data_IF_382450314087
#
_entry.id   IF_382450314087
#
_cell.length_a   1.000
_cell.length_b   1.000
_cell.length_c   1.000
_cell.angle_alpha   90.00
_cell.angle_beta   90.00
_cell.angle_gamma   90.00
#
_symmetry.space_group_name_H-M   'P 1'
#
loop_
_entity.id
_entity.type
_entity.pdbx_description
1 polymer ?
#
# COMPACT_ATOMS: atom_id res chain seq x y z
N UNK A 1 -12.02 25.43 -20.69
CA UNK A 1 -11.44 24.47 -19.93
C UNK A 1 -11.50 25.10 -18.33
N UNK A 2 -11.66 24.96 -17.64
CA UNK A 2 -11.08 25.29 -16.30
C UNK A 2 -9.98 24.90 -15.32
N UNK A 3 -9.34 25.88 -15.19
CA UNK A 3 -8.03 26.04 -14.47
C UNK A 3 -7.75 25.29 -13.44
N UNK A 4 -8.82 24.47 -12.90
CA UNK A 4 -8.83 23.35 -12.03
C UNK A 4 -8.20 22.03 -12.59
N UNK A 5 -9.24 21.82 -14.03
CA UNK A 5 -9.01 20.83 -14.42
C UNK A 5 -7.86 20.82 -14.86
N UNK A 6 -7.12 21.34 -15.56
CA UNK A 6 -5.49 21.39 -16.33
C UNK A 6 -4.49 21.39 -14.91
N UNK A 7 -4.49 21.33 -13.55
CA UNK A 7 -4.32 21.12 -12.91
C UNK A 7 -4.27 19.88 -12.32
N UNK A 8 -5.41 18.89 -12.17
CA UNK A 8 -5.90 17.76 -11.73
C UNK A 8 -5.30 16.94 -12.95
N UNK A 9 -5.49 17.45 -14.31
CA UNK A 9 -4.50 16.53 -15.76
C UNK A 9 -3.25 16.89 -15.40
N UNK A 10 -2.29 17.88 -15.06
CA UNK A 10 -1.14 17.42 -14.89
C UNK A 10 -0.70 16.65 -13.92
N UNK A 11 -1.62 16.27 -12.59
CA UNK A 11 -1.39 15.81 -11.42
C UNK A 11 -1.68 13.93 -12.10
N UNK A 12 -2.41 14.29 -13.44
CA UNK A 12 -2.70 12.90 -13.39
C UNK A 12 -1.67 12.54 -14.24
N UNK A 13 -1.01 11.01 -14.55
CA UNK A 13 -0.42 10.26 -14.65
C UNK A 13 1.22 9.83 -14.43
N UNK A 14 2.36 9.51 -15.03
CA UNK A 14 3.68 8.49 -14.07
C UNK A 14 4.32 9.15 -13.78
N UNK A 15 4.57 11.11 -13.68
CA UNK A 15 5.58 11.58 -12.81
C UNK A 15 4.43 11.55 -11.43
N UNK A 16 3.56 11.07 -10.98
CA UNK A 16 2.70 11.49 -9.91
C UNK A 16 1.77 10.59 -9.20
N UNK A 17 1.93 9.11 -10.17
CA UNK A 17 1.66 7.60 -9.85
C UNK A 17 2.43 6.85 -9.20
N UNK A 18 2.30 6.27 -7.60
CA UNK A 18 3.16 5.15 -7.30
C UNK A 18 2.37 3.67 -8.32
N UNK A 19 3.35 3.11 -9.07
CA UNK A 19 3.09 1.85 -9.46
C UNK A 19 4.21 1.11 -8.72
N UNK A 20 3.43 -0.47 -8.65
CA UNK A 20 3.97 -1.32 -8.30
C UNK A 20 3.47 -2.67 -8.78
N UNK A 21 4.09 -3.76 -8.78
CA UNK A 21 3.88 -4.81 -9.56
C UNK A 21 2.81 -6.12 -8.78
N UNK A 22 1.36 -6.05 -9.53
CA UNK A 22 0.63 -6.80 -9.21
C UNK A 22 1.15 -7.75 -8.26
N UNK A 23 1.63 -8.56 -8.31
CA UNK A 23 2.33 -9.99 -7.62
C UNK A 23 3.01 -9.73 -6.62
N UNK A 24 3.33 -8.46 -6.17
CA UNK A 24 3.57 -7.78 -4.72
C UNK A 24 2.32 -7.63 -4.09
N UNK A 25 1.62 -7.34 -4.45
CA UNK A 25 -0.26 -6.96 -3.50
C UNK A 25 -0.46 -8.27 -3.67
N UNK A 26 -0.56 -8.99 -4.60
CA UNK A 26 -0.82 -10.94 -4.84
C UNK A 26 -0.43 -11.51 -3.02
N UNK A 27 0.63 -11.02 -3.17
CA UNK A 27 1.66 -11.57 -2.33
C UNK A 27 1.14 -11.08 -1.26
N UNK A 28 1.39 -10.21 -0.68
CA UNK A 28 0.30 -9.10 0.49
C UNK A 28 -1.21 -9.43 0.60
N UNK A 29 -1.72 -10.07 0.16
CA UNK A 29 -3.14 -10.04 -0.04
C UNK A 29 -3.98 -10.05 1.38
N UNK A 30 -3.60 -11.26 2.49
CA UNK A 30 -3.70 -11.40 3.62
C UNK A 30 -3.40 -10.74 4.66
N UNK A 31 -2.93 -9.19 4.37
CA UNK A 31 -2.31 -8.02 5.23
C UNK A 31 -3.28 -6.67 5.10
N UNK A 32 -3.81 -6.30 6.12
CA UNK A 32 -4.93 -5.25 5.82
C UNK A 32 -3.55 -3.81 5.80
N UNK A 33 -2.34 -3.96 5.50
CA UNK A 33 -1.75 -3.24 4.97
C UNK A 33 -1.15 -3.28 3.74
N UNK A 34 -1.52 -3.93 3.46
CA UNK A 34 -0.99 -4.84 1.96
C UNK A 34 -0.39 -3.88 0.88
N UNK A 35 -1.20 -2.58 0.86
CA UNK A 35 -0.76 -1.50 -0.37
C UNK A 35 0.52 -1.11 0.21
N UNK A 36 0.87 -0.95 1.27
CA UNK A 36 1.73 0.22 1.90
C UNK A 36 3.49 -0.80 2.06
N UNK A 37 2.60 -2.04 2.55
CA UNK A 37 3.76 -3.57 2.05
C UNK A 37 4.60 -3.63 0.83
N UNK A 38 3.20 -3.78 -0.44
CA UNK A 38 3.95 -3.78 -1.90
C UNK A 38 4.84 -2.50 -1.91
N UNK A 39 4.21 -1.13 -1.91
CA UNK A 39 4.83 0.19 -2.39
C UNK A 39 6.48 -0.03 -1.39
N UNK A 40 6.52 -0.06 -0.45
CA UNK A 40 7.77 -0.08 0.78
C UNK A 40 8.81 -1.50 -0.10
N UNK A 41 8.05 -2.73 -0.68
CA UNK A 41 8.86 -3.70 -0.62
C UNK A 41 9.44 -3.70 -2.23
N UNK A 42 8.52 -2.57 -2.95
CA UNK A 42 9.10 -2.17 -4.54
C UNK A 42 10.15 -1.44 -4.21
N UNK A 43 10.09 -0.34 -3.56
CA UNK A 43 11.40 0.25 -3.25
C UNK A 43 12.51 -0.09 -2.85
N UNK A 44 12.20 -1.25 -1.82
CA UNK A 44 13.60 -1.70 -1.55
C UNK A 44 14.14 -2.74 -2.31
N UNK A 45 13.63 -3.43 -3.72
CA UNK A 45 13.84 -4.10 -4.64
C UNK A 45 14.72 -3.34 -5.58
N UNK A 46 13.89 -2.13 -5.93
CA UNK A 46 14.27 -0.96 -6.86
C UNK A 46 15.66 -0.71 -6.66
N UNK A 47 16.21 0.23 -4.96
CA UNK A 47 17.45 0.44 -4.85
C UNK A 47 18.49 -1.24 -4.51
N UNK A 48 17.77 -2.18 -4.49
CA UNK A 48 19.15 -3.08 -4.59
C UNK A 48 19.20 -3.44 -6.01
N UNK A 49 18.47 -3.43 -6.88
CA UNK A 49 19.79 -2.91 -8.29
C UNK A 49 20.72 -2.00 -8.60
N UNK A 50 20.27 -0.57 -7.79
CA UNK A 50 21.12 0.35 -7.54
C UNK A 50 22.24 0.28 -7.04
N UNK A 51 22.18 -0.88 -6.06
CA UNK A 51 23.66 -0.48 -5.40
C UNK A 51 25.13 -0.74 -5.95
N UNK A 52 25.99 -0.09 -5.83
CA UNK A 52 27.05 -0.67 -6.30
C UNK A 52 28.07 -1.47 -5.59
N UNK A 53 27.70 -2.06 -4.69
CA UNK A 53 28.55 -2.45 -3.40
C UNK A 53 28.66 -3.79 -3.68
N UNK A 54 29.62 -4.21 -3.96
CA UNK A 54 30.04 -5.85 -4.27
C UNK A 54 28.93 -7.11 -3.09
N UNK A 55 28.59 -6.67 -2.23
CA UNK A 55 27.50 -7.40 -1.52
C UNK A 55 26.63 -7.22 -1.70
N UNK A 56 25.45 -6.00 -2.22
CA UNK A 56 24.17 -6.09 -2.51
C UNK A 56 24.01 -4.61 -1.61
N UNK A 57 24.58 -4.12 -0.46
CA UNK A 57 23.79 -3.87 0.50
C UNK A 57 23.83 -2.04 -0.31
N UNK A 58 22.41 -1.40 0.08
CA UNK A 58 22.33 -0.38 0.37
C UNK A 58 22.00 0.52 1.51
N UNK A 59 22.06 2.00 1.65
CA UNK A 59 21.39 2.32 2.92
C UNK A 59 20.24 3.01 2.01
N UNK A 60 19.48 3.26 3.07
CA UNK A 60 18.13 4.46 2.79
C UNK A 60 17.76 4.38 4.32
N UNK A 61 17.47 6.21 4.59
CA UNK A 61 16.69 6.50 5.91
C UNK A 61 15.09 5.53 5.55
N UNK A 62 14.14 5.79 6.77
CA UNK A 62 13.10 5.61 6.45
C UNK A 62 12.09 6.78 6.63
N UNK A 63 12.80 8.06 6.61
CA UNK A 63 11.74 9.07 6.25
C UNK A 63 12.12 9.07 4.46
N UNK A 64 12.87 8.85 4.23
CA UNK A 64 13.69 9.17 2.54
C UNK A 64 12.27 7.99 1.55
N UNK A 65 12.30 6.84 2.15
CA UNK A 65 11.52 5.89 2.22
C UNK A 65 10.20 5.85 1.92
N UNK A 66 9.63 6.70 2.94
CA UNK A 66 8.10 7.04 3.50
C UNK A 66 7.68 7.97 2.43
N UNK A 67 8.78 8.99 1.86
CA UNK A 67 8.39 10.18 1.25
C UNK A 67 8.48 9.47 -0.41
N UNK A 68 8.93 8.68 -0.72
CA UNK A 68 9.19 7.71 -1.51
C UNK A 68 7.83 7.38 -2.15
N UNK A 69 6.91 6.85 -0.77
CA UNK A 69 5.98 6.23 -0.94
C UNK A 69 4.53 5.99 -0.80
N UNK A 70 4.80 7.96 -1.15
CA UNK A 70 3.32 8.35 -0.63
C UNK A 70 3.28 9.18 0.31
N UNK A 71 4.53 9.56 1.27
CA UNK A 71 4.02 10.20 2.49
C UNK A 71 3.99 9.50 3.83
N UNK A 72 4.42 8.03 3.47
CA UNK A 72 4.52 7.22 4.99
C UNK A 72 5.10 8.25 6.50
N UNK A 73 4.85 7.97 7.44
CA UNK A 73 5.89 8.41 8.65
C UNK A 73 6.58 7.38 8.99
N UNK A 74 8.38 8.26 9.51
CA UNK A 74 9.35 6.93 9.54
C UNK A 74 8.57 5.93 10.74
N UNK A 75 7.53 6.00 11.84
CA UNK A 75 7.92 5.15 12.43
C UNK A 75 6.34 4.23 11.55
N UNK A 76 5.68 4.31 10.32
CA UNK A 76 5.32 3.53 9.70
C UNK A 76 5.81 2.56 8.74
N UNK A 77 6.75 3.50 8.61
CA UNK A 77 8.25 2.42 7.73
C UNK A 77 9.37 1.94 8.32
N UNK A 78 8.86 2.11 9.79
CA UNK A 78 10.36 1.17 10.41
C UNK A 78 9.00 -0.34 11.09
N UNK A 79 7.91 0.32 11.28
CA UNK A 79 7.06 -1.00 11.06
C UNK A 79 6.57 -1.83 10.08
N UNK A 80 6.42 -1.44 9.08
CA UNK A 80 6.38 -2.18 7.75
C UNK A 80 7.74 -3.00 7.09
N UNK A 81 8.73 -2.17 7.89
CA UNK A 81 10.23 -3.00 7.20
C UNK A 81 10.52 -4.04 7.93
N UNK A 82 10.12 -4.15 9.55
CA UNK A 82 10.04 -5.29 10.59
C UNK A 82 8.86 -6.32 10.20
N UNK A 83 7.51 -5.65 9.90
CA UNK A 83 6.87 -6.99 9.21
C UNK A 83 7.66 -7.30 7.96
N UNK A 84 7.70 -6.69 6.62
CA UNK A 84 8.45 -7.52 6.21
C UNK A 84 9.57 -8.22 6.12
N UNK A 85 10.37 -8.32 7.17
CA UNK A 85 11.80 -8.84 7.29
C UNK A 85 11.24 -10.12 8.49
N UNK A 86 10.47 -9.50 9.46
CA UNK A 86 10.25 -10.50 10.50
C UNK A 86 9.10 -11.53 9.99
N UNK A 87 8.21 -11.31 9.24
CA UNK A 87 6.84 -12.05 8.61
C UNK A 87 6.98 -12.84 7.64
N UNK A 88 6.96 -11.71 6.60
CA UNK A 88 6.88 -12.03 5.23
C UNK A 88 7.82 -12.73 4.24
N UNK A 89 8.86 -11.89 4.69
CA UNK A 89 10.04 -12.27 3.59
C UNK A 89 11.68 -12.33 4.81
N UNK A 90 11.36 -13.19 5.81
CA UNK A 90 12.64 -13.45 6.72
C UNK A 90 13.92 -14.22 5.43
N UNK A 91 15.17 -13.70 6.15
CA UNK A 91 16.12 -14.24 5.69
C UNK A 91 16.54 -13.75 4.01
N UNK A 92 15.28 -13.71 3.53
CA UNK A 92 15.52 -12.60 2.18
C UNK A 92 15.37 -11.32 1.77
N UNK A 93 14.68 -10.53 3.10
CA UNK A 93 15.32 -9.19 3.53
C UNK A 93 16.45 -9.08 4.59
N UNK A 94 17.28 -8.63 4.17
CA UNK A 94 18.34 -8.29 5.72
C UNK A 94 18.50 -7.22 5.81
N UNK A 95 18.57 -7.02 7.08
CA UNK A 95 19.09 -5.40 7.84
C UNK A 95 20.00 -5.44 8.74
N UNK A 96 20.49 -4.05 8.23
CA UNK A 96 22.31 -4.02 9.15
C UNK A 96 22.00 -2.75 9.91
N UNK A 97 22.84 -2.42 10.79
CA UNK A 97 22.78 -0.74 11.19
C UNK A 97 24.43 -0.55 11.27
N UNK A 98 24.83 -0.30 9.86
CA UNK A 98 26.11 0.45 9.91
C UNK A 98 26.64 1.76 9.86
N UNK A 99 27.60 2.77 10.18
CA UNK A 99 27.87 4.02 10.43
C UNK A 99 28.29 4.56 8.83
N UNK A 100 27.40 5.88 8.08
CA UNK A 100 27.76 6.31 6.85
C UNK A 100 28.30 7.76 7.83
N UNK A 101 29.55 7.74 7.40
CA UNK A 101 30.17 9.14 7.85
C UNK A 101 30.11 9.29 9.64
N UNK A 102 30.17 8.50 10.40
CA UNK A 102 29.84 8.32 11.91
C UNK A 102 28.66 8.18 12.12
N UNK A 103 27.19 8.64 11.10
CA UNK A 103 26.10 8.32 11.62
C UNK A 103 25.90 7.08 11.89
N UNK A 104 25.48 6.52 12.38
CA UNK A 104 24.68 4.89 12.58
C UNK A 104 23.09 5.08 11.28
N UNK A 105 23.57 4.15 9.95
CA UNK A 105 22.41 4.41 9.05
C UNK A 105 22.17 2.95 8.81
N UNK A 106 20.72 2.95 8.30
CA UNK A 106 19.95 1.42 8.34
C UNK A 106 20.33 0.77 6.71
N UNK A 107 21.02 -0.17 6.36
CA UNK A 107 21.45 -0.81 5.43
C UNK A 107 20.72 -1.98 5.01
N UNK A 108 19.99 -2.20 3.47
CA UNK A 108 19.48 -3.25 3.48
C UNK A 108 20.10 -4.14 2.01
N UNK A 109 19.61 -5.72 2.45
CA UNK A 109 19.80 -6.43 1.05
C UNK A 109 18.65 -7.38 0.93
N UNK A 110 18.71 -7.60 -0.12
CA UNK A 110 17.58 -8.49 -0.85
C UNK A 110 18.59 -9.78 -1.60
N UNK A 111 18.04 -10.74 -0.96
CA UNK A 111 18.37 -12.00 -2.08
C UNK A 111 17.46 -11.76 -3.53
N UNK A 112 17.91 -11.70 -4.44
CA UNK A 112 16.58 -11.97 -5.62
C UNK A 112 16.49 -13.14 -5.95
N UNK A 113 17.14 -13.80 -5.43
CA UNK A 113 16.70 -15.54 -6.13
C UNK A 113 15.95 -16.38 -5.23
N UNK A 114 15.85 -15.97 -3.87
CA UNK A 114 15.13 -15.92 -2.87
C UNK A 114 13.53 -15.30 -3.13
N UNK A 115 13.47 -14.09 -3.10
CA UNK A 115 13.00 -13.34 -3.43
C UNK A 115 11.56 -13.98 -4.53
N UNK A 116 12.55 -13.94 -5.49
CA UNK A 116 11.81 -14.77 -6.98
C UNK A 116 11.02 -15.84 -6.93
N UNK A 117 11.14 -16.61 -5.83
CA UNK A 117 11.03 -18.07 -5.52
C UNK A 117 10.21 -18.38 -4.86
N UNK A 118 10.29 -17.23 -4.07
CA UNK A 118 9.00 -16.62 -3.13
C UNK A 118 7.46 -15.59 -3.47
N UNK A 119 7.52 -14.84 -4.60
CA UNK A 119 6.82 -14.25 -4.57
C UNK A 119 6.54 -14.82 -6.34
N UNK A 120 6.78 -15.01 -7.25
CA UNK A 120 6.94 -15.48 -8.53
C UNK A 120 6.73 -17.33 -8.17
N UNK A 121 6.64 -18.02 -7.52
CA UNK A 121 6.54 -19.64 -7.94
C UNK A 121 6.79 -20.31 -9.06
N UNK A 122 7.79 -21.07 -9.76
CA UNK A 122 7.35 -21.59 -10.93
C UNK A 122 6.41 -21.92 -10.91
N UNK A 123 5.04 -21.58 -11.35
CA UNK A 123 4.04 -22.07 -12.07
C UNK A 123 4.24 -23.34 -12.95
N UNK A 124 3.83 -24.22 -12.34
CA UNK A 124 3.89 -25.35 -12.97
C UNK A 124 4.18 -25.49 -14.15
N UNK A 125 5.53 -25.92 -15.06
CA UNK A 125 5.41 -26.16 -16.29
C UNK A 125 4.58 -27.83 -16.89
N UNK A 126 3.11 -26.78 -16.92
CA UNK A 126 2.54 -27.58 -18.24
C UNK A 126 2.58 -26.26 -19.34
N UNK A 127 3.81 -25.93 -19.62
CA UNK A 127 4.50 -25.94 -20.84
C UNK A 127 4.23 -27.82 -21.49
N UNK A 128 3.12 -28.12 -22.18
CA UNK A 128 3.07 -28.86 -22.99
C UNK A 128 3.89 -28.28 -23.86
N UNK A 129 5.63 -29.09 -23.84
CA UNK A 129 6.37 -29.18 -25.34
C UNK A 129 5.13 -29.82 -26.20
N UNK A 130 5.02 -28.89 -26.92
CA UNK A 130 3.97 -29.40 -28.14
C UNK A 130 5.38 -30.09 -28.83
N UNK A 131 5.47 -31.54 -28.80
CA UNK A 131 6.18 -32.75 -29.67
C UNK A 131 6.02 -32.09 -31.20
N UNK A 132 6.41 -31.27 -31.84
CA UNK A 132 6.45 -30.50 -33.20
C UNK A 132 7.84 -31.22 -34.23
N UNK A 133 7.74 -32.63 -34.46
CA UNK A 133 8.53 -33.37 -35.02
C UNK A 133 9.15 -31.93 -36.16
N UNK A 134 10.42 -31.80 -36.48
CA UNK A 134 11.02 -30.51 -37.39
C UNK A 134 12.30 -31.25 -37.35
N UNK A 135 12.72 -31.92 -38.37
CA UNK A 135 13.55 -32.63 -38.74
C UNK A 135 14.88 -32.08 -38.76
N UNK A 136 15.69 -33.08 -38.33
CA UNK A 136 17.50 -33.32 -38.71
C UNK A 136 17.83 -32.26 -39.69
N UNK A 137 18.72 -31.64 -39.18
CA UNK A 137 19.66 -30.77 -40.14
C UNK A 137 20.99 -30.62 -39.66
N UNK A 138 22.17 -31.82 -39.71
CA UNK A 138 23.64 -31.87 -38.94
C UNK A 138 23.71 -30.56 -39.93
N UNK A 139 25.06 -29.97 -39.18
CA UNK A 139 25.78 -29.47 -40.09
C UNK A 139 27.61 -29.22 -39.08
N UNK A 140 28.67 -29.86 -39.15
CA UNK A 140 29.49 -29.62 -38.74
C UNK A 140 30.18 -28.26 -38.56
N UNK A 141 31.08 -28.41 -37.79
CA UNK A 141 32.47 -27.85 -37.12
C UNK A 141 32.96 -26.52 -37.65
N UNK A 142 33.69 -25.76 -36.95
CA UNK A 142 35.04 -25.30 -37.24
C UNK A 142 35.14 -23.32 -37.36
N UNK A 143 35.59 -22.67 -36.09
CA UNK A 143 36.00 -22.01 -36.48
C UNK A 143 36.64 -20.81 -35.25
N UNK A 144 37.57 -20.83 -34.59
CA UNK A 144 38.62 -20.27 -33.28
C UNK A 144 38.34 -18.53 -34.18
N UNK A 145 38.26 -18.10 -33.21
CA UNK A 145 38.50 -16.15 -33.18
C UNK A 145 38.31 -15.53 -31.81
N UNK A 146 39.23 -14.97 -31.42
CA UNK A 146 39.79 -14.46 -29.88
C UNK A 146 38.55 -13.07 -29.46
N UNK A 147 38.75 -12.87 -28.42
CA UNK A 147 38.74 -11.57 -27.73
C UNK A 147 38.32 -10.18 -28.41
N UNK A 148 36.64 -9.88 -28.09
CA UNK A 148 36.68 -8.44 -27.90
C UNK A 148 35.60 -7.61 -27.31
N UNK A 149 36.05 -6.20 -26.29
CA UNK A 149 35.25 -6.04 -25.28
C UNK A 149 33.83 -5.42 -25.29
N UNK A 150 33.35 -5.16 -24.28
CA UNK A 150 32.17 -4.38 -23.76
C UNK A 150 32.25 -2.63 -24.77
N UNK A 151 31.45 -2.27 -25.42
CA UNK A 151 31.11 -0.87 -26.05
C UNK A 151 29.92 -1.06 -25.87
N UNK A 152 29.66 -0.05 -24.86
CA UNK A 152 28.34 0.92 -24.97
C UNK A 152 28.02 2.06 -26.07
N UNK A 153 26.58 1.92 -26.63
CA UNK A 153 26.59 3.37 -27.72
C UNK A 153 25.80 3.91 -26.84
N UNK A 154 26.05 4.90 -26.81
CA UNK A 154 24.87 5.85 -26.48
C UNK A 154 24.82 6.82 -27.65
N UNK A 155 23.77 7.56 -27.83
CA UNK A 155 23.59 8.67 -28.68
C UNK A 155 22.53 8.15 -29.58
N UNK A 156 21.54 8.68 -30.98
CA UNK A 156 21.16 10.17 -30.09
C UNK A 156 19.82 10.57 -30.64
N UNK A 157 19.44 11.48 -30.11
CA UNK A 157 18.04 12.52 -30.53
C UNK A 157 18.51 13.04 -32.10
N UNK A 158 17.27 12.80 -32.99
CA UNK A 158 17.27 13.22 -33.95
C UNK A 158 15.68 13.59 -34.32
N UNK A 159 15.54 15.11 -34.47
CA UNK A 159 14.31 16.12 -34.84
C UNK A 159 13.68 15.78 -36.13
N UNK A 160 12.83 15.21 -36.25
CA UNK A 160 12.56 15.27 -37.81
C UNK A 160 10.74 15.86 -37.94
N UNK A 161 11.07 16.83 -38.71
CA UNK A 161 9.27 17.95 -38.76
C UNK A 161 8.63 17.37 -39.20
N UNK A 162 7.46 17.39 -38.88
CA UNK A 162 5.29 17.41 -39.47
C UNK A 162 5.50 17.76 -40.95
N UNK A 163 5.25 16.63 -41.42
CA UNK A 163 4.31 16.47 -42.99
C UNK A 163 3.07 15.63 -42.80
N UNK A 164 1.96 16.30 -42.46
CA UNK A 164 0.38 15.59 -42.94
C UNK A 164 0.26 16.19 -44.03
N UNK A 165 0.19 14.64 -44.73
CA UNK A 165 -1.17 14.58 -45.38
C UNK A 165 -1.80 13.31 -45.34
N UNK A 166 -2.97 13.93 -45.34
CA UNK A 166 -3.72 12.28 -45.17
C UNK A 166 -4.83 11.39 -45.66
N UNK A 167 -5.63 10.89 -45.42
CA UNK A 167 -6.07 9.68 -45.41
C UNK A 167 -6.85 8.77 -45.34
N UNK A 168 -6.82 6.96 -44.64
CA UNK A 168 -7.96 7.44 -43.85
C UNK A 168 -8.26 6.14 -43.85
N UNK A 169 -7.86 5.21 -42.80
CA UNK A 169 -9.05 3.82 -42.69
C UNK A 169 -9.08 3.68 -41.44
N UNK A 170 -9.64 3.15 -40.76
CA UNK A 170 -10.14 3.36 -39.49
C UNK A 170 -9.05 2.34 -38.50
N UNK A 171 -8.62 2.65 -37.66
CA UNK A 171 -8.06 1.46 -36.91
C UNK A 171 -8.75 0.80 -35.76
N UNK A 172 -9.53 -0.15 -35.39
CA UNK A 172 -10.50 -0.48 -34.18
C UNK A 172 -9.64 -0.63 -32.80
N UNK A 173 -10.57 0.12 -31.91
CA UNK A 173 -10.30 0.08 -30.27
C UNK A 173 -11.28 -1.21 -30.09
N UNK A 174 -9.81 -1.81 -29.85
CA UNK A 174 -10.19 -3.60 -28.85
C UNK A 174 -10.87 -2.70 -27.37
N UNK A 175 -11.56 -2.07 -27.01
CA UNK A 175 -11.46 -2.06 -25.34
C UNK A 175 -12.88 -3.68 -25.21
N UNK A 176 -12.76 -4.53 -24.30
CA UNK A 176 -13.63 -4.95 -23.42
C UNK A 176 -14.40 -6.40 -24.05
N UNK A 177 -13.96 -7.25 -24.26
CA UNK A 177 -15.09 -8.38 -24.22
C UNK A 177 -16.18 -9.20 -23.14
N UNK A 178 -16.99 -8.19 -22.55
CA UNK A 178 -17.78 -8.93 -21.95
C UNK A 178 -17.83 -10.21 -22.35
N UNK A 179 -18.00 -11.17 -20.63
CA UNK A 179 -18.43 -12.65 -20.62
C UNK A 179 -19.40 -12.38 -19.88
N UNK A 180 -20.65 -11.84 -20.34
CA UNK A 180 -22.08 -12.60 -19.47
C UNK A 180 -22.60 -13.28 -20.48
N UNK A 181 -22.34 -14.75 -20.60
CA UNK A 181 -23.59 -16.15 -20.77
C UNK A 181 -23.94 -16.82 -19.58
N UNK A 182 -24.96 -16.37 -18.42
CA UNK A 182 -25.72 -17.44 -17.92
C UNK A 182 -26.34 -18.76 -18.66
N UNK A 183 -25.69 -19.69 -18.47
CA UNK A 183 -26.67 -21.04 -18.25
C UNK A 183 -26.50 -22.16 -17.47
N UNK A 184 -27.00 -22.03 -16.23
CA UNK A 184 -27.47 -23.58 -15.39
C UNK A 184 -26.54 -24.44 -15.39
N UNK A 185 -25.64 -25.06 -13.92
CA UNK A 185 -25.46 -24.81 -13.12
C UNK A 185 -26.18 -24.95 -12.05
N UNK A 186 -27.01 -26.16 -12.14
CA UNK A 186 -27.94 -26.09 -10.36
C UNK A 186 -26.89 -26.53 -9.32
N UNK A 187 -26.94 -25.56 -8.12
CA UNK A 187 -26.21 -25.49 -7.05
C UNK A 187 -26.79 -26.61 -6.29
N UNK A 188 -26.48 -27.50 -6.19
CA UNK A 188 -26.73 -28.87 -5.15
C UNK A 188 -25.74 -28.25 -3.66
N UNK A 189 -26.79 -27.47 -2.90
CA UNK A 189 -25.94 -27.44 -1.71
C UNK A 189 -26.08 -28.84 -1.14
N UNK A 190 -25.20 -29.29 -0.83
CA UNK A 190 -24.93 -30.37 0.51
C UNK A 190 -25.11 -29.73 1.59
N UNK A 191 -25.60 -29.76 2.64
CA UNK A 191 -26.03 -29.04 3.83
C UNK A 191 -24.77 -30.14 5.03
N UNK A 192 -24.24 -29.63 5.80
CA UNK A 192 -23.04 -30.30 6.96
C UNK A 192 -21.50 -30.59 6.64
N UNK A 193 -20.82 -29.62 7.50
CA UNK A 193 -20.78 -29.43 9.00
C UNK A 193 -20.23 -28.34 9.63
N UNK A 194 -21.35 -28.12 10.57
CA UNK A 194 -21.61 -26.88 11.25
C UNK A 194 -19.89 -26.97 12.61
N UNK A 195 -19.26 -25.94 12.60
CA UNK A 195 -18.44 -25.39 13.42
C UNK A 195 -19.15 -24.95 14.55
N UNK A 196 -19.33 -25.46 15.81
CA UNK A 196 -19.87 -24.74 16.91
C UNK A 196 -20.25 -23.43 17.11
N UNK A 197 -21.38 -23.58 18.17
CA UNK A 197 -22.12 -22.58 18.69
C UNK A 197 -22.12 -20.83 18.91
N UNK A 198 -22.91 -20.35 18.85
CA UNK A 198 -22.98 -18.91 19.06
C UNK A 198 -22.32 -18.40 20.15
N UNK A 199 -21.19 -17.77 19.94
CA UNK A 199 -20.36 -17.39 20.89
C UNK A 199 -20.72 -16.17 21.38
N UNK A 200 -21.30 -16.31 22.81
CA UNK A 200 -21.84 -15.33 23.57
C UNK A 200 -21.85 -13.75 23.98
N UNK A 201 -20.69 -12.96 22.77
CA UNK A 201 -20.20 -11.74 22.76
C UNK A 201 -21.08 -11.14 22.16
N UNK A 202 -22.09 -11.29 21.68
CA UNK A 202 -23.31 -10.47 21.58
C UNK A 202 -24.53 -9.63 22.30
N UNK A 203 -24.07 -10.86 23.57
CA UNK A 203 -24.84 -10.15 24.40
C UNK A 203 -24.26 -9.37 26.11
N UNK A 204 -22.86 -9.06 25.18
CA UNK A 204 -22.45 -8.09 26.54
C UNK A 204 -22.43 -6.48 25.55
N UNK A 205 -23.20 -5.22 26.03
CA UNK A 205 -23.46 -4.34 25.80
C UNK A 205 -21.68 -3.52 25.65
N UNK A 206 -21.06 -3.43 26.76
CA UNK A 206 -20.18 -3.02 27.22
C UNK A 206 -18.07 -3.60 25.76
N UNK A 207 -19.01 -4.87 25.78
CA UNK A 207 -17.53 -5.59 25.02
C UNK A 207 -17.72 -5.27 23.69
N UNK A 208 -19.29 -5.44 22.94
CA UNK A 208 -19.48 -4.87 21.54
C UNK A 208 -19.14 -2.99 21.49
N UNK A 209 -19.11 -2.20 22.07
CA UNK A 209 -18.73 -0.94 21.74
C UNK A 209 -17.36 -0.87 21.69
N UNK A 210 -16.72 -1.59 23.11
CA UNK A 210 -15.17 -1.75 22.82
C UNK A 210 -14.47 -1.93 21.79
N UNK A 211 -15.06 -3.35 21.02
CA UNK A 211 -14.54 -3.66 19.77
C UNK A 211 -14.84 -3.05 18.92
N UNK A 212 -16.29 -2.52 18.66
CA UNK A 212 -16.27 -1.31 17.25
C UNK A 212 -15.02 -0.09 17.55
N UNK A 213 -14.68 0.23 18.50
CA UNK A 213 -14.26 1.78 19.41
C UNK A 213 -12.64 1.20 18.54
N UNK A 214 -11.85 -0.47 19.49
CA UNK A 214 -10.70 -0.38 18.57
C UNK A 214 -10.71 -0.63 16.84
N UNK A 215 -11.62 -1.36 16.55
CA UNK A 215 -11.54 -1.55 15.21
C UNK A 215 -11.93 0.38 14.19
N UNK A 216 -12.03 0.91 15.34
CA UNK A 216 -12.39 2.28 14.11
C UNK A 216 -11.88 3.12 14.65
N UNK A 217 -10.35 3.37 15.96
CA UNK A 217 -9.73 4.19 15.79
C UNK A 217 -8.23 3.65 15.84
N UNK A 218 -8.58 2.23 15.11
CA UNK A 218 -6.93 1.21 15.16
C UNK A 218 -6.05 1.17 16.44
N UNK A 219 -6.63 1.21 17.43
CA UNK A 219 -6.34 1.07 18.85
C UNK A 219 -6.53 -0.07 19.42
N UNK A 220 -5.75 -0.71 20.19
CA UNK A 220 -5.76 -1.95 21.08
C UNK A 220 -6.03 -1.90 22.45
N UNK A 221 -7.37 -1.18 23.10
CA UNK A 221 -7.75 -1.24 24.38
C UNK A 221 -8.05 -2.62 24.70
N UNK A 222 -7.32 -3.33 26.15
CA UNK A 222 -7.94 -4.54 26.62
C UNK A 222 -9.40 -4.46 27.26
N UNK A 223 -9.99 -5.40 27.50
CA UNK A 223 -11.18 -5.80 28.26
C UNK A 223 -10.75 -5.66 29.82
N UNK A 224 -10.12 -4.01 30.03
CA UNK A 224 -10.04 -3.88 31.85
C UNK A 224 -11.63 -3.52 32.46
N UNK A 225 -11.29 -3.84 33.60
CA UNK A 225 -12.42 -3.63 34.81
C UNK A 225 -12.23 -1.56 34.92
N UNK A 226 -11.36 -1.23 34.53
CA UNK A 226 -11.38 0.17 33.77
C UNK A 226 -12.11 0.80 32.67
N UNK A 227 -11.34 0.28 31.75
CA UNK A 227 -11.98 0.17 30.31
C UNK A 227 -13.43 -0.06 30.08
N UNK A 228 -14.06 -0.59 30.79
CA UNK A 228 -15.28 -1.50 30.96
C UNK A 228 -15.90 -0.53 31.67
N UNK A 229 -15.28 0.32 32.72
CA UNK A 229 -15.86 1.18 33.75
C UNK A 229 -16.30 2.54 32.99
N UNK A 230 -15.65 2.92 32.19
CA UNK A 230 -16.15 4.06 31.12
C UNK A 230 -17.07 3.81 29.96
N UNK A 231 -17.33 2.88 29.38
CA UNK A 231 -18.25 2.22 28.59
C UNK A 231 -19.49 2.17 29.50
N UNK A 232 -19.73 1.21 30.09
CA UNK A 232 -20.69 1.12 31.23
C UNK A 232 -21.08 2.14 32.29
N UNK A 233 -20.53 2.92 32.19
CA UNK A 233 -21.12 4.07 33.17
C UNK A 233 -21.63 5.69 32.21
N UNK A 234 -21.78 5.32 30.71
CA UNK A 234 -22.54 5.96 30.10
C UNK A 234 -23.64 4.77 29.52
N UNK A 235 -23.42 3.34 29.88
CA UNK A 235 -24.46 2.45 29.02
C UNK A 235 -25.66 2.47 30.60
N UNK A 236 -25.07 2.82 31.24
CA UNK A 236 -26.33 3.36 32.88
C UNK A 236 -27.29 3.75 32.79
N UNK A 237 -26.70 4.68 31.74
CA UNK A 237 -27.63 5.97 31.76
C UNK A 237 -29.08 5.93 30.37
N UNK A 238 -29.20 7.03 29.64
CA UNK A 238 -30.52 6.71 28.71
C UNK A 238 -29.86 6.62 27.17
N UNK A 239 -28.58 5.53 26.95
CA UNK A 239 -28.03 5.55 25.65
C UNK A 239 -27.58 3.92 25.49
N UNK A 240 -28.34 3.36 24.31
CA UNK A 240 -27.92 2.06 24.41
C UNK A 240 -26.23 2.06 23.75
N UNK A 241 -25.70 0.85 23.13
CA UNK A 241 -24.32 0.82 22.67
C UNK A 241 -24.46 1.10 20.95
N UNK A 242 -25.57 0.82 20.45
CA UNK A 242 -25.24 1.47 19.32
C UNK A 242 -25.19 3.15 18.86
N UNK A 243 -26.01 3.89 19.75
CA UNK A 243 -25.82 5.03 20.46
C UNK A 243 -23.93 5.73 20.53
N UNK A 244 -23.31 4.88 21.50
CA UNK A 244 -22.04 4.90 21.48
C UNK A 244 -21.31 4.38 20.32
N UNK A 245 -21.56 3.35 19.71
CA UNK A 245 -20.77 3.14 18.60
C UNK A 245 -20.81 4.53 17.64
N UNK A 246 -21.94 5.01 17.55
CA UNK A 246 -22.33 6.29 16.79
C UNK A 246 -21.47 7.36 16.85
N UNK A 247 -21.36 8.06 18.73
CA UNK A 247 -20.49 8.92 18.83
C UNK A 247 -19.05 8.54 18.56
N UNK A 248 -18.34 7.26 18.24
CA UNK A 248 -17.14 6.38 18.17
C UNK A 248 -16.57 7.11 16.64
N UNK A 249 -17.80 6.59 15.33
CA UNK A 249 -17.77 6.58 13.93
C UNK A 249 -17.98 8.29 13.74
N UNK A 250 -18.13 8.96 14.56
CA UNK A 250 -18.11 10.43 14.04
C UNK A 250 -17.38 11.43 14.62
N UNK A 251 -16.84 11.01 16.47
CA UNK A 251 -14.99 11.44 16.86
C UNK A 251 -13.95 10.91 15.67
N UNK A 252 -14.56 9.72 15.57
CA UNK A 252 -13.29 9.17 14.39
C UNK A 252 -12.96 9.74 13.25
N UNK A 253 -14.43 10.13 12.41
CA UNK A 253 -14.24 11.14 11.65
C UNK A 253 -14.14 12.56 11.65
N UNK A 254 -14.75 12.84 12.77
CA UNK A 254 -14.25 14.63 13.07
C UNK A 254 -12.85 15.02 13.43
N UNK A 255 -12.05 14.06 13.70
CA UNK A 255 -10.88 13.89 14.01
C UNK A 255 -9.90 13.28 13.01
N UNK A 256 -10.54 13.00 11.72
CA UNK A 256 -9.66 11.72 10.82
C UNK A 256 -8.33 13.54 10.15
N UNK A 257 -7.11 12.87 10.59
CA UNK A 257 -5.98 13.82 9.47
C UNK A 257 -5.80 15.03 10.54
N UNK A 258 -6.13 15.13 11.93
CA UNK A 258 -5.73 16.15 12.98
C UNK A 258 -4.76 15.20 13.28
N UNK A 259 -3.18 15.40 13.61
CA UNK A 259 -2.33 14.79 14.31
C UNK A 259 -2.25 14.91 15.37
N UNK A 260 -2.24 15.97 15.86
CA UNK A 260 -2.71 16.22 17.38
C UNK A 260 -3.71 15.71 18.49
N UNK A 261 -5.50 15.57 17.86
CA UNK A 261 -6.23 14.93 18.15
C UNK A 261 -6.42 13.22 18.53
N UNK A 262 -5.13 12.38 17.83
CA UNK A 262 -4.74 11.43 17.93
C UNK A 262 -4.74 10.91 19.76
N UNK A 263 -4.31 11.68 19.80
CA UNK A 263 -4.01 11.78 21.70
C UNK A 263 -5.04 11.48 22.22
N UNK A 264 -6.16 12.04 21.87
CA UNK A 264 -7.58 12.22 22.41
C UNK A 264 -8.17 10.66 22.22
N UNK A 265 -8.01 10.30 21.16
CA UNK A 265 -8.63 9.08 20.74
C UNK A 265 -8.74 7.85 21.79
N UNK A 266 -9.60 7.89 22.98
CA UNK A 266 -9.33 6.92 24.26
C UNK A 266 -10.55 6.95 24.81
N UNK A 267 -11.23 5.83 25.20
CA UNK A 267 -12.40 5.37 26.07
C UNK A 267 -12.67 6.48 26.91
N UNK A 268 -11.54 6.62 28.19
CA UNK A 268 -11.69 7.90 29.13
C UNK A 268 -12.37 9.13 28.32
N UNK A 269 -11.83 9.89 27.12
CA UNK A 269 -12.16 11.14 26.87
C UNK A 269 -13.34 11.18 26.04
N UNK A 270 -13.81 10.08 25.53
CA UNK A 270 -14.68 9.59 24.25
C UNK A 270 -16.61 9.67 25.32
N UNK A 271 -15.77 8.62 26.58
CA UNK A 271 -16.94 8.02 27.31
C UNK A 271 -16.90 8.64 28.64
N UNK A 272 -16.18 9.95 28.71
CA UNK A 272 -16.45 10.94 29.89
C UNK A 272 -18.37 11.65 29.69
N UNK A 273 -18.82 11.08 31.11
CA UNK A 273 -20.02 11.85 31.31
C UNK A 273 -20.53 13.23 30.75
N UNK A 274 -19.27 14.60 31.30
CA UNK A 274 -19.26 15.09 30.86
C UNK A 274 -19.37 15.72 29.44
N UNK A 275 -18.95 15.23 28.54
CA UNK A 275 -18.82 15.25 27.02
C UNK A 275 -19.82 14.47 26.23
N UNK A 276 -20.16 13.41 26.42
CA UNK A 276 -20.76 12.30 25.52
C UNK A 276 -21.95 12.75 25.51
N UNK A 277 -22.59 13.60 26.20
CA UNK A 277 -24.06 14.09 25.73
C UNK A 277 -24.05 15.11 24.69
N UNK A 278 -22.69 15.96 24.41
CA UNK A 278 -22.32 16.72 23.30
C UNK A 278 -22.34 15.77 21.94
N UNK A 279 -21.33 15.08 22.45
CA UNK A 279 -20.80 14.19 21.29
C UNK A 279 -21.80 13.38 20.66
N UNK A 280 -22.80 13.18 21.31
CA UNK A 280 -24.23 12.24 20.74
C UNK A 280 -24.73 13.11 20.25
N UNK A 281 -25.61 14.61 20.26
CA UNK A 281 -26.48 14.92 19.74
C UNK A 281 -25.51 15.66 18.30
N UNK A 282 -23.98 15.57 18.40
CA UNK A 282 -23.07 16.10 17.25
C UNK A 282 -23.53 14.96 16.13
N UNK A 283 -23.22 13.54 17.16
CA UNK A 283 -23.16 12.46 16.08
C UNK A 283 -24.65 12.46 15.53
N UNK A 284 -25.46 12.36 16.33
CA UNK A 284 -27.10 12.25 15.53
C UNK A 284 -27.35 13.12 14.33
N UNK A 285 -26.79 14.49 14.40
CA UNK A 285 -26.88 16.00 13.58
C UNK A 285 -26.15 15.40 12.26
N UNK A 286 -24.91 14.58 12.51
CA UNK A 286 -23.95 14.12 11.73
C UNK A 286 -24.71 13.00 10.62
N UNK A 287 -25.35 11.85 11.67
CA UNK A 287 -26.16 10.54 11.16
C UNK A 287 -27.44 11.55 10.17
N UNK A 288 -28.07 12.41 10.50
CA UNK A 288 -28.88 13.18 9.50
C UNK A 288 -28.48 13.24 8.50
N UNK A 289 -27.08 14.14 8.11
CA UNK A 289 -26.53 14.94 7.19
C UNK A 289 -26.00 13.33 6.53
N UNK A 290 -26.22 12.22 6.60
CA UNK A 290 -25.77 11.09 5.20
C UNK A 290 -24.52 10.72 5.82
N UNK A 291 -23.55 11.14 7.00
CA UNK A 291 -22.44 10.61 7.43
C UNK A 291 -21.49 11.19 6.49
N UNK A 292 -21.26 12.20 6.19
CA UNK A 292 -20.32 13.16 5.62
C UNK A 292 -18.71 12.48 5.77
N UNK A 293 -17.99 12.24 5.20
CA UNK A 293 -16.75 11.71 5.61
C UNK A 293 -15.91 12.99 5.31
N UNK A 294 -15.12 13.11 6.30
CA UNK A 294 -14.43 14.13 6.63
C UNK A 294 -12.69 13.97 5.87
N UNK A 295 -12.72 14.45 4.78
CA UNK A 295 -11.63 14.08 3.99
C UNK A 295 -10.41 15.43 4.61
N UNK A 296 -9.18 14.60 5.35
CA UNK A 296 -7.58 15.51 5.57
C UNK A 296 -7.86 16.30 4.59
N UNK A 297 -7.78 17.46 4.05
CA UNK A 297 -6.76 18.48 3.31
C UNK A 297 -5.54 18.65 3.34
N UNK A 298 -4.89 18.04 2.14
CA UNK A 298 -3.22 17.48 2.49
C UNK A 298 -2.88 19.17 2.70
N UNK A 299 -1.74 19.21 3.56
CA UNK A 299 -1.09 20.17 3.86
C UNK A 299 -0.91 20.76 2.63
N UNK A 300 -1.47 22.03 2.94
CA UNK A 300 -0.34 23.07 1.89
C UNK A 300 0.90 23.33 1.68
N UNK A 301 1.88 22.45 1.01
CA UNK A 301 3.05 22.63 0.78
C UNK A 301 3.14 23.61 -0.45
N UNK A 302 3.88 24.70 0.13
CA UNK A 302 4.17 25.85 -0.84
C UNK A 302 5.22 25.45 -1.60
N UNK A 303 5.05 25.29 -2.42
CA UNK A 303 6.01 24.76 -3.76
C UNK A 303 6.50 25.95 -4.69
N UNK A 304 7.47 26.66 -4.62
CA UNK A 304 7.43 27.25 -5.74
C UNK A 304 7.93 26.85 -6.66
N UNK A 305 7.46 26.70 -7.67
CA UNK A 305 7.70 25.90 -8.81
C UNK A 305 8.43 26.95 -10.00
N UNK A 306 8.75 28.23 -9.76
CA UNK A 306 9.52 28.74 -11.07
C UNK A 306 11.06 29.12 -10.43
N UNK A 307 11.43 28.74 -9.27
CA UNK A 307 13.05 28.71 -9.29
C UNK A 307 13.38 27.38 -8.72
N UNK A 308 13.32 26.43 -9.31
CA UNK A 308 13.98 24.93 -8.83
C UNK A 308 15.12 24.67 -10.09
N UNK A 309 16.38 24.99 -9.72
CA UNK A 309 17.52 24.27 -10.26
C UNK A 309 17.31 22.92 -10.18
N UNK A 310 16.90 22.60 -11.41
CA UNK A 310 17.04 20.70 -11.84
C UNK A 310 18.32 19.97 -12.28
N UNK A 311 19.46 21.20 -12.19
CA UNK A 311 20.65 20.33 -12.78
C UNK A 311 21.49 19.55 -11.79
N UNK A 312 20.96 20.09 -10.34
CA UNK A 312 21.63 19.34 -9.44
C UNK A 312 21.69 17.78 -9.07
N UNK A 313 22.33 16.73 -8.50
CA UNK A 313 21.83 15.79 -7.75
C UNK A 313 20.92 16.00 -7.01
N UNK A 314 19.93 15.11 -7.04
CA UNK A 314 18.84 15.06 -5.95
C UNK A 314 18.78 15.06 -4.38
N UNK A 315 18.58 16.06 -3.99
CA UNK A 315 19.46 16.35 -1.56
C UNK A 315 18.89 14.70 -1.74
N UNK A 316 20.09 14.41 -1.08
CA UNK A 316 20.15 12.76 -1.03
C UNK A 316 20.84 11.61 -1.42
N UNK A 317 21.30 12.07 -2.71
CA UNK A 317 21.95 11.24 -3.34
C UNK A 317 23.59 11.07 -3.37
N UNK A 318 24.15 10.44 -2.33
CA UNK A 318 26.27 10.51 -1.90
C UNK A 318 26.00 9.52 -2.67
N UNK A 319 27.08 9.68 -3.71
CA UNK A 319 28.16 8.90 -4.22
C UNK A 319 29.39 8.31 -2.98
#
# INVERSE_FOLDING_TARGET
MSRIFEVVQSLSGQRNSITFPRPYLAFFSGDQQFYALAAVLNQLVFWSGYSTQPEGWFYKSHEELGEEVGGLSEDQVRRLIEKITKKYLPDIVQVDIRKVNGTPTKHYRINGDALISKIFPPALETAEVRNGNGEVAESDNNGNGEDAESIRRSRGMETAEVRNHGNGEVAESFLYTDLDTDRDLQIYCQADELPDEPHDDESDPVLRVLNHFNRVTNSEFRDGATTRGFISGVLQGEYVADDLMLVVDYIANEWAGQDNMSFYLRPKTIFSQENFEGYFDQARAWRRNGKPQKIAEPAKVNIDLQNQDYSGKPKGFRT
#
